data_IF_528507769093
#
_entry.id   IF_528507769093
#
_cell.length_a   1.000
_cell.length_b   1.000
_cell.length_c   1.000
_cell.angle_alpha   90.00
_cell.angle_beta   90.00
_cell.angle_gamma   90.00
#
_symmetry.space_group_name_H-M   'P 1'
#
loop_
_entity.id
_entity.type
_entity.pdbx_description
1 polymer ?
#
# COMPACT_ATOMS: atom_id res chain seq x y z
N UNK A 1 -3.75 -17.84 -5.83
CA UNK A 1 -2.96 -16.24 -5.62
C UNK A 1 -3.47 -15.44 -5.43
N UNK A 2 -3.45 -15.60 -3.82
CA UNK A 2 -3.66 -14.58 -2.79
C UNK A 2 -2.64 -13.51 -2.37
N UNK A 3 -2.06 -12.91 -3.13
CA UNK A 3 -1.11 -11.43 -2.64
C UNK A 3 -1.85 -11.09 -1.21
N UNK A 4 -0.87 -11.69 -0.33
CA UNK A 4 -1.65 -10.88 1.63
C UNK A 4 -0.53 -9.61 1.16
N UNK A 5 -0.43 -8.44 0.61
CA UNK A 5 -0.19 -7.47 0.62
C UNK A 5 -0.62 -6.71 1.90
N UNK A 6 0.19 -6.62 2.90
CA UNK A 6 0.18 -6.12 4.50
C UNK A 6 0.80 -4.56 4.74
N UNK A 7 -0.37 -3.66 4.59
CA UNK A 7 0.10 -2.20 5.12
C UNK A 7 -0.20 -1.75 6.62
N UNK A 8 0.97 -1.23 6.98
CA UNK A 8 0.77 -1.06 8.53
C UNK A 8 1.57 0.60 9.01
N UNK A 9 0.12 1.28 9.68
CA UNK A 9 0.95 2.35 10.01
C UNK A 9 1.74 2.70 11.09
N UNK A 10 2.84 3.30 11.13
CA UNK A 10 3.86 3.39 11.32
C UNK A 10 3.35 4.29 12.48
N UNK A 11 2.38 5.12 12.75
CA UNK A 11 2.14 5.87 13.95
C UNK A 11 1.00 5.13 14.92
N UNK A 12 0.14 4.29 14.43
CA UNK A 12 -1.31 3.60 15.50
C UNK A 12 -0.80 2.47 15.06
N UNK A 13 -0.08 1.59 14.24
CA UNK A 13 0.03 0.07 13.56
C UNK A 13 -1.14 -0.37 13.65
N UNK A 14 -2.57 0.72 12.74
CA UNK A 14 -3.64 0.26 12.29
C UNK A 14 -3.27 -0.56 11.15
N UNK A 15 -3.90 -1.08 10.29
CA UNK A 15 -3.82 -1.77 8.94
C UNK A 15 -5.03 -1.51 8.47
N UNK A 16 -6.04 -0.54 8.61
CA UNK A 16 -6.69 -0.09 7.76
C UNK A 16 -6.77 1.63 7.35
N UNK A 17 -6.51 1.68 6.02
CA UNK A 17 -6.04 2.37 4.99
C UNK A 17 -7.26 2.46 3.69
N UNK A 18 -7.15 4.09 3.64
CA UNK A 18 -7.64 4.55 2.17
C UNK A 18 -6.75 4.94 1.09
N UNK A 19 -6.85 4.29 0.09
CA UNK A 19 -5.84 4.44 -1.25
C UNK A 19 -6.55 6.21 -1.89
N UNK A 20 -5.93 6.96 -2.01
CA UNK A 20 -6.44 7.80 -3.37
C UNK A 20 -5.37 7.95 -4.11
N UNK A 21 -5.44 8.86 -5.55
CA UNK A 21 -4.79 9.24 -6.29
C UNK A 21 -3.58 10.91 -5.93
N UNK A 22 -4.84 11.39 -5.07
CA UNK A 22 -4.32 12.64 -4.54
C UNK A 22 -3.13 12.69 -3.69
N UNK A 23 -3.48 11.34 -2.69
CA UNK A 23 -2.05 10.90 -1.73
C UNK A 23 -0.92 10.33 -1.88
N UNK A 24 -0.84 10.21 -3.69
CA UNK A 24 0.01 9.25 -4.57
C UNK A 24 1.55 10.58 -4.33
N UNK A 25 2.28 10.05 -3.85
CA UNK A 25 3.91 10.76 -3.83
C UNK A 25 5.31 9.91 -3.99
N UNK A 26 6.42 10.53 -4.50
CA UNK A 26 7.34 9.31 -4.57
C UNK A 26 7.44 8.53 -2.97
N UNK A 27 6.90 9.23 -1.64
CA UNK A 27 7.21 8.60 -0.41
C UNK A 27 5.52 7.93 -0.18
N UNK A 28 4.90 7.89 -0.97
CA UNK A 28 3.54 7.29 -0.89
C UNK A 28 3.12 6.54 -2.58
N UNK A 29 4.23 5.92 -3.34
CA UNK A 29 3.54 5.75 -4.32
C UNK A 29 2.27 4.72 -4.45
N UNK A 30 1.83 4.15 -3.60
CA UNK A 30 0.35 3.39 -3.41
C UNK A 30 -0.86 4.72 -2.79
N UNK A 31 -0.24 5.86 -2.37
CA UNK A 31 -1.68 6.86 -2.41
C UNK A 31 -2.37 6.24 -1.05
N UNK A 32 -1.59 5.71 -0.19
CA UNK A 32 -2.27 4.69 1.20
C UNK A 32 -1.89 5.46 2.18
N UNK A 33 -3.37 5.74 2.71
CA UNK A 33 -3.23 6.61 3.82
C UNK A 33 -4.07 5.43 5.27
N UNK A 34 -4.05 6.21 6.07
CA UNK A 34 -4.34 5.07 7.26
C UNK A 34 -5.45 6.13 8.03
N UNK A 35 -6.72 5.51 7.96
CA UNK A 35 -7.80 6.03 8.32
C UNK A 35 -7.99 6.84 9.61
N UNK A 36 -7.40 6.32 10.26
CA UNK A 36 -7.45 7.02 11.77
C UNK A 36 -6.70 8.25 12.07
N UNK A 37 -4.82 7.77 11.67
CA UNK A 37 -4.06 9.11 11.93
C UNK A 37 -3.49 9.75 11.03
N UNK A 38 -4.21 9.40 9.23
CA UNK A 38 -4.00 9.78 8.20
C UNK A 38 -2.36 10.10 8.24
N UNK A 39 -1.91 9.02 8.73
CA UNK A 39 -0.17 8.78 8.29
C UNK A 39 0.19 8.00 6.98
N UNK A 40 1.11 8.01 6.17
CA UNK A 40 1.35 7.12 5.00
C UNK A 40 1.77 6.03 5.87
N UNK A 41 1.19 4.40 4.80
CA UNK A 41 0.89 3.26 5.44
C UNK A 41 2.29 2.83 4.90
N UNK A 42 2.85 2.12 5.54
CA UNK A 42 4.15 1.16 5.53
C UNK A 42 3.89 0.41 4.67
N UNK A 43 4.70 -0.50 3.24
CA UNK A 43 4.30 -1.20 3.41
C UNK A 43 5.30 -2.67 4.07
N UNK A 44 4.74 -3.38 4.50
CA UNK A 44 5.21 -4.63 5.54
C UNK A 44 5.71 -6.18 4.77
N UNK A 45 5.55 -5.94 3.50
CA UNK A 45 5.63 -7.36 2.88
C UNK A 45 6.81 -7.71 2.30
N UNK A 46 7.60 -9.31 2.85
CA UNK A 46 8.89 -9.71 1.90
C UNK A 46 8.55 -9.76 0.42
N UNK A 47 9.15 -9.24 -0.11
CA UNK A 47 8.81 -9.38 -1.93
C UNK A 47 9.96 -10.26 -1.87
N UNK A 48 9.32 -11.33 -2.33
CA UNK A 48 9.91 -12.46 -3.28
C UNK A 48 10.12 -11.88 -4.70
N UNK A 49 10.98 -11.58 -5.53
CA UNK A 49 11.46 -10.98 -6.63
C UNK A 49 10.49 -12.28 -7.90
N UNK A 50 10.01 -12.72 -7.24
CA UNK A 50 8.89 -13.40 -8.14
C UNK A 50 7.54 -13.22 -8.63
N UNK A 51 7.30 -12.02 -7.16
CA UNK A 51 5.97 -11.52 -7.32
C UNK A 51 5.81 -10.24 -8.02
N UNK A 52 5.41 -10.41 -9.17
CA UNK A 52 5.24 -9.18 -10.23
C UNK A 52 3.59 -8.48 -9.49
N UNK A 53 3.70 -7.17 -8.86
CA UNK A 53 2.40 -6.10 -8.40
C UNK A 53 2.07 -6.65 -9.10
N UNK A 54 0.71 -6.59 -8.36
CA UNK A 54 -1.02 -7.17 -9.04
C UNK A 54 -1.76 -5.98 -8.80
N UNK A 55 -1.36 -5.17 -10.02
CA UNK A 55 -1.87 -3.87 -10.13
C UNK A 55 -1.55 -3.21 -11.68
N UNK A 56 -0.70 -3.18 -12.18
CA UNK A 56 -0.31 -2.57 -13.42
C UNK A 56 -1.35 -3.58 -14.33
N UNK A 57 -2.66 -3.33 -14.36
CA UNK A 57 -3.45 -4.10 -15.65
C UNK A 57 -2.97 -3.26 -16.81
N UNK A 58 -1.67 -4.32 -17.62
CA UNK A 58 -1.65 -3.96 -18.89
C UNK A 58 -3.12 -4.46 -19.92
N UNK A 59 -3.59 -3.73 -20.64
CA UNK A 59 -5.06 -3.53 -21.02
C UNK A 59 -5.17 -4.55 -22.05
N UNK A 60 -6.79 -5.22 -22.08
CA UNK A 60 -7.04 -5.24 -23.13
C UNK A 60 -8.64 -4.47 -23.37
#
# INVERSE_FOLDING_TARGET
>A
MNLNIHFRCPCCHGSQYRMSAFDVSEKNPFGAKCIFCKTNMVFNGSMNASDKIPGVRHGV
#
